data_IF_367440545813
#
_entry.id   IF_367440545813
#
_cell.length_a   1.000
_cell.length_b   1.000
_cell.length_c   1.000
_cell.angle_alpha   90.00
_cell.angle_beta   90.00
_cell.angle_gamma   90.00
#
_symmetry.space_group_name_H-M   'P 1'
#
loop_
_entity.id
_entity.type
_entity.pdbx_description
1 polymer ?
#
# COMPACT_ATOMS: atom_id res chain seq x y z
N UNK A 1 19.70 4.43 8.24
CA UNK A 1 18.36 4.23 8.48
C UNK A 1 17.61 2.89 8.82
N UNK A 2 17.09 3.09 9.77
CA UNK A 2 16.19 1.51 10.38
C UNK A 2 14.88 1.06 9.13
N UNK A 3 15.07 -0.12 8.84
CA UNK A 3 14.16 -0.48 7.48
C UNK A 3 13.36 -1.68 8.55
N UNK A 4 12.36 -1.47 8.45
CA UNK A 4 11.54 -3.27 9.07
C UNK A 4 10.84 -4.57 8.21
N UNK A 5 10.72 -3.42 6.63
CA UNK A 5 10.35 -4.52 5.91
C UNK A 5 10.64 -3.55 4.73
N UNK A 6 10.21 -4.29 3.17
CA UNK A 6 10.35 -3.55 1.91
C UNK A 6 9.54 -4.74 0.83
N UNK A 7 8.69 -3.99 -0.27
CA UNK A 7 8.02 -4.94 -0.93
C UNK A 7 7.57 -4.36 -1.80
N UNK A 8 7.77 -4.62 -2.75
CA UNK A 8 7.93 -4.36 -4.73
C UNK A 8 6.50 -4.48 -4.99
N UNK A 9 5.57 -3.76 -5.14
CA UNK A 9 4.11 -3.80 -6.01
C UNK A 9 3.98 -4.27 -7.33
N UNK A 10 3.71 -5.55 -7.45
CA UNK A 10 3.63 -6.31 -8.71
C UNK A 10 2.44 -6.37 -9.22
N UNK A 11 1.68 -7.95 -10.02
CA UNK A 11 0.94 -8.42 -9.94
C UNK A 11 -0.06 -8.47 -8.90
N UNK A 12 -1.49 -8.20 -8.64
CA UNK A 12 -2.08 -8.49 -7.18
C UNK A 12 -2.00 -7.07 -6.55
N UNK A 13 -1.13 -5.94 -7.23
CA UNK A 13 -1.21 -4.45 -6.32
C UNK A 13 -1.18 -4.69 -4.49
N UNK A 14 -1.47 -3.82 -4.21
CA UNK A 14 -1.27 -3.47 -3.10
C UNK A 14 -1.89 -4.28 -1.60
N UNK A 15 -2.96 -5.01 -2.60
CA UNK A 15 -3.60 -6.21 -0.90
C UNK A 15 -2.84 -7.42 -1.43
N UNK A 16 -2.13 -7.52 -2.16
CA UNK A 16 -1.48 -9.16 -2.38
C UNK A 16 -0.15 -9.05 -2.15
N UNK A 17 0.46 -7.97 -2.42
CA UNK A 17 2.13 -8.09 -2.31
C UNK A 17 2.04 -7.05 -0.68
N UNK A 18 1.55 -6.64 -0.10
CA UNK A 18 2.00 -5.58 0.72
C UNK A 18 1.38 -6.36 1.99
N UNK A 19 0.47 -7.21 2.40
CA UNK A 19 0.45 -7.86 3.69
C UNK A 19 1.66 -8.91 3.92
N UNK A 20 2.11 -9.71 2.81
CA UNK A 20 3.17 -10.66 2.65
C UNK A 20 4.39 -10.35 3.73
N UNK A 21 4.77 -8.99 3.55
CA UNK A 21 6.02 -8.82 4.42
C UNK A 21 5.42 -8.41 6.11
N UNK A 22 4.48 -8.61 6.64
CA UNK A 22 3.60 -8.51 7.51
C UNK A 22 3.86 -9.68 8.40
N UNK A 23 4.16 -10.26 9.66
CA UNK A 23 4.17 -11.14 10.58
C UNK A 23 2.47 -11.21 10.52
N UNK A 24 2.24 -12.22 11.08
CA UNK A 24 0.55 -12.80 12.00
C UNK A 24 0.39 -11.63 13.20
N UNK A 25 -0.94 -11.07 13.36
CA UNK A 25 -1.29 -10.13 14.12
C UNK A 25 -0.85 -8.46 13.56
N UNK A 26 -0.29 -8.26 12.61
CA UNK A 26 0.03 -6.88 12.33
C UNK A 26 -0.34 -6.81 11.20
N UNK A 27 -1.42 -5.73 10.84
CA UNK A 27 -1.30 -5.08 9.06
C UNK A 27 -1.03 -3.79 8.82
N UNK A 28 -0.79 -3.66 7.21
CA UNK A 28 -1.25 -2.11 6.64
C UNK A 28 -2.54 -1.45 6.80
N UNK A 29 -2.56 -0.49 7.60
CA UNK A 29 -3.90 0.28 7.17
C UNK A 29 -3.61 1.75 6.64
N UNK A 30 -3.95 1.71 5.65
CA UNK A 30 -3.34 2.62 4.34
C UNK A 30 -4.95 3.86 4.61
N UNK A 31 -4.32 5.14 3.92
CA UNK A 31 -5.01 5.92 3.25
C UNK A 31 -4.68 6.46 2.31
N UNK A 32 -6.26 6.39 1.21
CA UNK A 32 -5.59 5.96 0.04
C UNK A 32 -6.04 7.80 -0.80
N UNK A 33 -5.88 8.42 0.20
CA UNK A 33 -5.99 9.96 0.12
C UNK A 33 -4.23 10.88 0.16
N UNK A 34 -3.54 9.65 0.58
CA UNK A 34 -2.23 10.08 1.13
C UNK A 34 -1.39 10.54 -0.18
N UNK A 35 -1.39 10.03 -1.13
CA UNK A 35 -0.79 10.01 -2.50
C UNK A 35 -1.81 10.08 -3.65
N UNK A 36 -0.98 10.94 -4.57
CA UNK A 36 -2.49 10.92 -5.81
C UNK A 36 -1.88 9.95 -6.87
N UNK A 37 -3.44 9.77 -6.70
CA UNK A 37 -3.64 8.08 -7.68
C UNK A 37 -3.74 8.73 -9.49
N UNK A 38 -3.21 8.28 -10.61
CA UNK A 38 -3.09 8.67 -11.71
C UNK A 38 -4.43 8.58 -12.10
N UNK A 39 -4.97 9.78 -13.16
CA UNK A 39 -5.62 9.55 -14.26
C UNK A 39 -5.92 8.06 -15.22
N UNK A 40 -4.63 7.69 -15.02
CA UNK A 40 -5.03 6.57 -15.87
C UNK A 40 -5.35 5.19 -15.75
N UNK A 41 -5.23 5.17 -14.31
CA UNK A 41 -5.87 4.02 -13.64
C UNK A 41 -7.99 3.73 -13.78
N UNK A 42 -8.31 5.91 -13.70
CA UNK A 42 -9.35 6.09 -14.21
C UNK A 42 -10.28 5.95 -15.32
N UNK A 43 -9.50 6.09 -16.33
CA UNK A 43 -9.55 6.25 -17.50
C UNK A 43 -9.43 4.75 -18.12
N UNK A 44 -8.74 3.84 -17.15
CA UNK A 44 -8.68 1.92 -17.23
C UNK A 44 -9.50 1.60 -16.68
N UNK A 45 -10.62 1.94 -15.70
CA UNK A 45 -11.48 1.30 -15.12
C UNK A 45 -12.89 1.62 -15.88
N UNK A 46 -13.07 3.12 -16.50
CA UNK A 46 -14.06 3.34 -17.17
C UNK A 46 -14.41 2.79 -18.90
N UNK A 47 -13.10 2.99 -19.54
CA UNK A 47 -13.03 2.16 -20.92
C UNK A 47 -13.35 0.22 -20.22
N UNK A 48 -13.01 -0.25 -19.55
CA UNK A 48 -12.96 -1.68 -19.51
C UNK A 48 -13.93 -1.96 -18.44
N UNK A 49 -14.55 -0.88 -18.39
CA UNK A 49 -16.00 -1.42 -16.93
C UNK A 49 -15.33 -2.27 -16.05
N UNK A 50 -14.22 -1.87 -15.57
CA UNK A 50 -14.00 -2.58 -14.54
C UNK A 50 -14.46 -2.32 -13.11
N UNK A 51 -14.21 -3.55 -12.33
CA UNK A 51 -14.72 -3.35 -10.85
C UNK A 51 -13.79 -2.45 -9.77
N UNK A 52 -14.41 -1.67 -9.21
CA UNK A 52 -13.14 -1.06 -7.91
C UNK A 52 -12.16 -2.16 -7.71
N UNK A 53 -12.89 -2.82 -6.98
CA UNK A 53 -12.25 -4.14 -6.29
C UNK A 53 -10.97 -4.88 -7.43
N UNK A 54 -11.17 -5.13 -8.64
CA UNK A 54 -10.34 -5.83 -9.39
C UNK A 54 -9.58 -4.93 -9.86
N UNK A 55 -9.07 -3.57 -10.14
CA UNK A 55 -8.90 -2.66 -10.26
C UNK A 55 -7.82 -2.37 -9.08
N UNK A 56 -7.83 -2.94 -7.95
CA UNK A 56 -6.87 -2.49 -6.96
C UNK A 56 -6.11 -3.83 -6.33
N UNK A 57 -6.66 -4.74 -6.70
CA UNK A 57 -6.35 -6.32 -7.11
C UNK A 57 -5.31 -6.42 -8.21
N UNK A 58 -5.46 -5.67 -9.47
CA UNK A 58 -4.81 -5.86 -10.58
C UNK A 58 -3.54 -4.91 -10.21
N UNK A 59 -3.74 -3.87 -10.41
CA UNK A 59 -2.90 -2.31 -10.41
C UNK A 59 -2.20 -2.09 -9.39
N UNK A 60 -1.20 -1.17 -9.27
CA UNK A 60 -0.10 -0.77 -8.27
C UNK A 60 -0.92 0.84 -7.38
N UNK A 61 -1.89 1.15 -8.33
CA UNK A 61 -1.91 2.47 -8.26
C UNK A 61 -1.46 3.60 -8.24
N UNK A 62 -0.38 3.51 -8.44
CA UNK A 62 0.67 4.47 -8.35
C UNK A 62 1.83 4.30 -6.95
N UNK A 63 1.53 3.26 -6.91
CA UNK A 63 2.62 2.92 -5.24
C UNK A 63 2.98 1.53 -5.91
N UNK A 64 4.87 1.78 -6.75
CA UNK A 64 5.52 0.71 -7.02
C UNK A 64 6.16 -0.23 -5.64
N UNK A 65 6.58 0.58 -4.49
CA UNK A 65 7.52 -0.11 -3.41
C UNK A 65 6.79 0.51 -2.32
N UNK A 66 6.90 -0.17 -1.36
CA UNK A 66 6.54 0.19 -0.17
C UNK A 66 8.14 -0.14 0.92
N UNK A 67 8.25 0.70 1.91
CA UNK A 67 9.02 0.76 2.73
C UNK A 67 8.36 0.69 4.39
N UNK A 68 8.51 0.06 4.65
CA UNK A 68 8.38 0.03 6.52
C UNK A 68 9.39 0.38 7.30
N UNK A 69 8.87 1.26 8.03
CA UNK A 69 9.91 2.26 8.72
C UNK A 69 9.69 2.61 10.37
N UNK A 70 9.99 3.04 11.49
CA UNK A 70 9.40 3.50 12.38
C UNK A 70 9.30 4.79 12.49
N UNK A 71 7.93 4.77 13.44
CA UNK A 71 7.54 6.65 12.86
C UNK A 71 8.30 7.08 13.10
N UNK A 72 9.77 7.51 14.16
CA UNK A 72 10.52 8.49 14.28
C UNK A 72 11.17 8.74 13.11
N UNK A 73 11.60 7.90 11.85
CA UNK A 73 12.39 8.26 10.85
C UNK A 73 11.51 8.19 9.34
N UNK A 74 10.05 8.59 9.88
CA UNK A 74 9.18 8.73 8.44
C UNK A 74 9.57 9.68 7.66
N UNK A 75 10.01 10.83 8.35
CA UNK A 75 10.24 12.00 7.61
C UNK A 75 11.96 12.19 7.21
N UNK A 76 12.84 11.24 7.82
CA UNK A 76 13.93 11.60 7.20
C UNK A 76 13.98 10.35 5.72
N UNK A 77 13.10 9.18 6.07
CA UNK A 77 13.03 8.32 4.94
C UNK A 77 12.49 9.07 3.50
N UNK A 78 11.52 10.20 4.07
CA UNK A 78 10.78 10.87 2.56
C UNK A 78 11.79 11.79 1.91
N UNK A 79 12.93 12.67 2.90
CA UNK A 79 13.36 13.02 2.30
C UNK A 79 14.63 12.53 1.59
N UNK A 80 15.20 12.15 2.07
CA UNK A 80 16.56 10.92 1.21
C UNK A 80 15.79 10.27 -0.13
N UNK A 81 14.37 9.91 0.15
CA UNK A 81 13.41 9.41 -1.50
C UNK A 81 13.71 10.56 -2.49
N UNK A 82 13.10 11.87 -2.04
CA UNK A 82 13.10 12.95 -2.56
C UNK A 82 14.28 13.68 -3.13
N UNK A 83 15.24 13.29 -2.48
CA UNK A 83 16.63 13.88 -2.38
C UNK A 83 17.22 13.07 -3.75
N UNK A 84 16.70 11.96 -3.62
CA UNK A 84 17.01 10.31 -4.71
C UNK A 84 16.42 10.84 -6.14
N UNK A 85 15.64 11.37 -6.30
CA UNK A 85 14.50 11.29 -7.37
C UNK A 85 13.23 11.30 -7.33
N UNK A 86 12.90 10.26 -6.53
CA UNK A 86 11.63 9.79 -6.57
C UNK A 86 10.64 10.55 -5.53
N UNK A 87 9.73 10.72 -5.69
CA UNK A 87 8.21 11.04 -5.11
C UNK A 87 7.99 9.98 -4.21
N UNK A 88 7.53 10.02 -2.67
CA UNK A 88 7.82 9.39 -2.26
C UNK A 88 6.66 9.93 -0.84
N UNK A 89 5.81 8.48 -0.35
CA UNK A 89 4.24 9.62 0.38
C UNK A 89 4.09 8.75 1.42
N UNK A 90 3.86 9.23 2.78
CA UNK A 90 3.12 8.34 4.12
C UNK A 90 2.06 7.73 3.59
N UNK A 91 1.75 6.12 3.57
CA UNK A 91 0.74 5.90 2.81
C UNK A 91 0.19 5.59 3.94
N UNK A 92 0.27 5.59 5.46
CA UNK A 92 -0.61 4.55 6.63
C UNK A 92 0.34 4.13 7.13
N UNK A 93 -0.13 3.41 8.21
CA UNK A 93 0.84 2.69 9.56
C UNK A 93 0.41 1.26 9.46
N UNK A 94 0.88 0.80 10.53
CA UNK A 94 0.79 -0.59 11.07
C UNK A 94 0.01 -1.18 11.50
N UNK A 95 -0.86 -1.49 12.11
CA UNK A 95 -1.73 -1.78 13.47
C UNK A 95 -1.80 -3.16 13.57
N UNK A 96 -1.98 -3.08 15.28
CA UNK A 96 -2.30 -4.91 15.70
C UNK A 96 -3.87 -5.08 14.68
N UNK A 97 -3.69 -6.76 14.58
CA UNK A 97 -5.39 -7.14 14.26
C UNK A 97 -5.35 -8.49 15.53
N UNK A 98 -6.02 -8.54 15.99
CA UNK A 98 -6.76 -9.19 16.71
C UNK A 98 -6.78 -10.37 16.80
N UNK A 99 -7.15 -11.23 15.24
CA UNK A 99 -7.66 -12.08 14.51
C UNK A 99 -6.86 -13.04 13.96
N UNK A 100 -5.67 -12.52 14.09
CA UNK A 100 -4.55 -13.39 13.41
C UNK A 100 -4.51 -13.35 11.32
N UNK A 101 -5.60 -12.77 11.20
CA UNK A 101 -5.88 -12.46 9.93
C UNK A 101 -5.08 -11.38 8.67
N UNK A 102 -4.89 -11.63 7.70
CA UNK A 102 -3.66 -10.61 7.11
C UNK A 102 -5.29 -10.02 5.97
N UNK A 103 -5.88 -8.94 6.42
CA UNK A 103 -6.62 -8.13 5.31
C UNK A 103 -5.83 -6.95 5.51
N UNK A 104 -5.91 -6.40 4.03
CA UNK A 104 -6.19 -5.04 3.73
C UNK A 104 -6.36 -3.84 4.33
N UNK A 105 -6.36 -2.87 5.00
CA UNK A 105 -7.72 -2.12 5.43
C UNK A 105 -6.95 -0.66 5.11
N UNK A 106 -7.80 -0.57 3.92
CA UNK A 106 -7.85 1.14 2.73
C UNK A 106 -9.00 1.78 2.79
N UNK A 107 -8.45 2.78 3.64
CA UNK A 107 -10.01 3.87 3.99
C UNK A 107 -10.22 4.29 2.21
N UNK A 108 -11.68 4.43 2.76
CA UNK A 108 -12.37 4.61 1.44
C UNK A 108 -13.01 3.83 0.03
N UNK A 109 -12.53 2.09 0.14
CA UNK A 109 -12.71 1.13 -0.51
C UNK A 109 -12.72 -0.10 0.48
N UNK A 110 -13.75 -1.24 -0.52
CA UNK A 110 -14.09 -2.44 0.36
C UNK A 110 -12.59 -2.75 0.83
N UNK A 111 -12.10 -3.50 1.71
CA UNK A 111 -11.46 -4.53 2.49
C UNK A 111 -11.36 -5.92 1.87
N UNK A 112 -10.06 -6.97 1.53
CA UNK A 112 -10.22 -7.96 1.71
C UNK A 112 -9.47 -8.52 2.13
N UNK A 113 -9.99 -9.55 3.00
CA UNK A 113 -9.24 -10.65 3.76
C UNK A 113 -7.85 -11.54 3.16
N UNK A 114 -7.16 -11.88 3.47
CA UNK A 114 -6.06 -12.75 3.16
C UNK A 114 -5.98 -13.60 4.39
N UNK A 115 -6.31 -14.88 3.81
CA UNK A 115 -5.54 -15.85 5.09
C UNK A 115 -4.35 -16.21 5.04
N UNK A 116 -3.72 -16.13 5.62
CA UNK A 116 -2.17 -16.73 5.67
C UNK A 116 -2.03 -18.24 5.60
#
# INVERSE_FOLDING_TARGET
>A
LPIHGMTHITGGGLPENLPRIFPSGLLPHLNINSWEISEIFNWLQNAGDIPEIDLWNTFNMGIGFCIIVPKNVVNSTLEICIENGFEAWNIGKVVETPNNSKQLDIIGIPTYGYEA
#
